data_IF_432011314796
#
_entry.id   IF_432011314796
#
_cell.length_a   1.000
_cell.length_b   1.000
_cell.length_c   1.000
_cell.angle_alpha   90.00
_cell.angle_beta   90.00
_cell.angle_gamma   90.00
#
_symmetry.space_group_name_H-M   'P 1'
#
loop_
_entity.id
_entity.type
_entity.pdbx_description
1 polymer ?
#
# COMPACT_ATOMS: atom_id res chain seq x y z
N UNK A 1 14.27 -6.46 -20.92
CA UNK A 1 13.76 -5.42 -19.70
C UNK A 1 12.32 -5.07 -19.80
N UNK A 2 11.47 -5.88 -19.18
CA UNK A 2 10.05 -5.48 -18.68
C UNK A 2 9.87 -4.24 -18.02
N UNK A 3 9.75 -2.80 -19.03
CA UNK A 3 9.40 -1.73 -18.32
C UNK A 3 8.34 -1.97 -17.24
N UNK A 4 8.52 -2.40 -15.70
CA UNK A 4 7.92 -2.32 -14.93
C UNK A 4 7.19 -1.00 -14.56
N UNK A 5 5.74 -1.31 -14.59
CA UNK A 5 4.78 0.25 -14.08
C UNK A 5 5.46 0.61 -12.48
N UNK A 6 5.92 1.75 -12.37
CA UNK A 6 6.26 2.07 -10.59
C UNK A 6 5.15 2.56 -10.51
N UNK A 7 4.35 2.11 -8.84
CA UNK A 7 2.99 3.51 -8.65
C UNK A 7 3.27 3.84 -7.36
N UNK A 8 3.82 5.05 -7.30
CA UNK A 8 3.83 5.29 -5.73
C UNK A 8 2.84 6.38 -5.16
N UNK A 9 2.33 5.77 -3.82
CA UNK A 9 1.13 6.16 -3.70
C UNK A 9 1.19 5.90 -1.92
N UNK A 10 -0.33 6.42 -1.13
CA UNK A 10 0.23 6.47 0.11
C UNK A 10 -1.14 6.02 0.72
N UNK A 11 -0.82 5.02 2.10
CA UNK A 11 -2.22 4.66 3.29
C UNK A 11 -2.66 5.14 3.81
N UNK A 12 -4.05 5.25 3.63
CA UNK A 12 -5.09 5.79 4.48
C UNK A 12 -5.84 4.61 5.45
N UNK A 13 -6.20 5.12 6.57
CA UNK A 13 -6.55 4.28 8.08
C UNK A 13 -5.48 3.57 8.94
N UNK A 14 -5.63 3.45 9.80
CA UNK A 14 -4.75 3.05 11.26
C UNK A 14 -4.29 1.91 10.94
N UNK A 15 -2.86 1.29 11.24
CA UNK A 15 -2.45 0.09 11.33
C UNK A 15 -3.15 -0.77 12.12
N UNK A 16 -3.41 -2.45 11.62
CA UNK A 16 -3.85 -3.03 12.29
C UNK A 16 -3.48 -3.48 14.01
N UNK A 17 -4.36 -3.89 14.65
CA UNK A 17 -3.44 -4.55 16.06
C UNK A 17 -2.34 -5.52 15.93
N UNK A 18 -0.84 -5.03 16.57
CA UNK A 18 0.21 -6.26 16.27
C UNK A 18 0.99 -5.29 15.40
N UNK A 19 0.93 -4.34 14.32
CA UNK A 19 1.95 -4.05 13.43
C UNK A 19 3.12 -3.59 14.51
N UNK A 20 3.83 -4.05 13.75
CA UNK A 20 5.16 -3.31 14.78
C UNK A 20 5.63 -2.41 13.89
N UNK A 21 6.05 -0.96 14.21
CA UNK A 21 6.39 0.21 14.15
C UNK A 21 7.33 0.00 12.35
N UNK A 22 6.09 0.68 10.98
CA UNK A 22 6.46 0.57 10.17
C UNK A 22 7.86 1.22 9.96
N UNK A 23 8.64 1.24 9.31
CA UNK A 23 9.87 1.97 8.47
C UNK A 23 10.28 1.71 7.14
N UNK A 24 10.99 2.52 6.62
CA UNK A 24 11.72 3.07 5.28
C UNK A 24 11.86 1.75 4.86
N UNK A 25 12.01 0.97 3.54
CA UNK A 25 11.94 0.52 3.26
C UNK A 25 11.35 -1.06 3.22
N UNK A 26 10.77 -0.94 3.97
CA UNK A 26 9.75 -2.05 4.42
C UNK A 26 8.98 -2.80 3.36
N UNK A 27 9.23 -4.09 3.20
CA UNK A 27 8.45 -4.97 2.58
C UNK A 27 6.80 -4.68 2.26
N UNK A 28 5.92 -4.42 1.65
CA UNK A 28 4.94 -4.38 1.81
C UNK A 28 4.30 -4.99 0.22
N UNK A 29 2.95 -5.38 0.66
CA UNK A 29 2.14 -6.18 -0.59
C UNK A 29 0.66 -5.97 -0.29
N UNK A 30 0.20 -4.66 -1.67
CA UNK A 30 -0.79 -3.95 -2.18
C UNK A 30 -1.67 -5.59 -2.63
N UNK A 31 -2.78 -5.89 -2.06
CA UNK A 31 -3.68 -7.07 -2.29
C UNK A 31 -5.07 -6.70 -2.31
N UNK A 32 -5.57 -7.20 -3.50
CA UNK A 32 -7.38 -6.96 -4.29
C UNK A 32 -7.68 -7.49 -2.81
N UNK A 33 -8.80 -6.77 -2.00
CA UNK A 33 -9.94 -7.47 -1.87
C UNK A 33 -11.42 -7.13 -2.02
N UNK A 34 -12.14 -7.74 -1.26
CA UNK A 34 -13.83 -7.66 -1.61
C UNK A 34 -14.33 -7.65 -2.87
N UNK A 35 -13.40 -8.55 -3.81
CA UNK A 35 -13.52 -8.99 -4.97
C UNK A 35 -13.45 -7.78 -6.11
N UNK A 36 -12.09 -6.49 -5.65
CA UNK A 36 -11.39 -5.67 -6.59
C UNK A 36 -12.05 -4.43 -5.97
N UNK A 37 -13.03 -4.10 -4.55
CA UNK A 37 -13.79 -3.24 -4.45
C UNK A 37 -12.80 -2.76 -3.33
N UNK A 38 -11.73 -2.93 -2.93
CA UNK A 38 -10.95 -2.21 -2.02
C UNK A 38 -9.39 -2.63 -2.15
N UNK A 39 -8.25 -1.93 -1.72
CA UNK A 39 -6.95 -3.06 -1.90
C UNK A 39 -6.51 -1.99 -0.49
N UNK A 40 -5.83 -3.20 -0.45
CA UNK A 40 -5.19 -3.29 1.27
C UNK A 40 -3.74 -3.41 0.78
N UNK A 41 -2.90 -2.90 2.32
CA UNK A 41 -1.49 -2.81 2.11
C UNK A 41 -1.34 -3.54 3.03
N UNK A 42 -0.33 -4.69 3.28
CA UNK A 42 -0.19 -5.71 4.53
C UNK A 42 1.30 -5.93 4.03
N UNK A 43 2.24 -5.61 5.84
CA UNK A 43 3.10 -5.71 5.65
C UNK A 43 3.80 -7.44 5.53
N UNK A 44 5.18 -7.79 5.70
CA UNK A 44 5.82 -8.99 5.08
C UNK A 44 5.14 -10.31 6.22
N UNK A 45 4.60 -9.25 7.62
CA UNK A 45 3.89 -10.50 8.28
C UNK A 45 2.78 -10.99 8.20
N UNK A 46 1.85 -10.30 6.98
CA UNK A 46 0.43 -10.72 6.57
C UNK A 46 -0.39 -9.56 7.44
N UNK A 47 0.43 -8.48 8.22
CA UNK A 47 -0.93 -7.16 9.29
C UNK A 47 -0.80 -6.46 8.26
N UNK A 48 -2.08 -6.02 8.37
CA UNK A 48 -2.33 -5.13 7.44
C UNK A 48 -2.08 -3.53 7.57
N UNK A 49 -1.17 -2.78 7.12
CA UNK A 49 -0.48 -1.47 7.38
C UNK A 49 -1.55 -0.05 7.26
N UNK A 50 -2.65 -0.38 6.46
CA UNK A 50 -3.25 0.29 5.78
C UNK A 50 -4.18 0.24 4.41
N UNK A 51 -5.02 0.66 4.05
CA UNK A 51 -6.01 0.53 2.66
C UNK A 51 -5.26 1.96 1.60
N UNK A 52 -5.68 1.47 0.21
CA UNK A 52 -5.47 3.05 -0.45
C UNK A 52 -6.70 3.75 -0.55
N UNK A 53 -6.77 4.85 -0.61
CA UNK A 53 -7.86 5.71 -0.22
C UNK A 53 -8.64 5.55 -2.20
N UNK A 54 -9.99 5.68 -2.15
CA UNK A 54 -10.17 5.47 -2.99
C UNK A 54 -10.44 6.12 -4.28
N UNK A 55 -9.27 7.20 -4.73
CA UNK A 55 -8.78 7.71 -6.02
C UNK A 55 -7.49 6.64 -6.45
N UNK A 56 -6.76 6.98 -5.21
CA UNK A 56 -5.51 6.10 -5.50
C UNK A 56 -5.92 4.39 -5.94
N UNK A 57 -6.85 3.58 -5.68
CA UNK A 57 -7.64 2.45 -5.62
C UNK A 57 -8.05 2.37 -7.20
N UNK A 58 -8.95 3.46 -7.60
CA UNK A 58 -9.07 3.58 -8.94
C UNK A 58 -8.29 3.55 -9.93
N UNK A 59 -7.12 4.29 -9.75
CA UNK A 59 -5.97 4.68 -10.22
C UNK A 59 -4.72 3.26 -10.45
N UNK A 60 -5.01 2.67 -9.55
CA UNK A 60 -4.45 1.33 -9.52
C UNK A 60 -5.13 -0.22 -10.26
N UNK A 61 -6.26 0.09 -10.14
CA UNK A 61 -7.17 -0.58 -10.86
C UNK A 61 -6.97 -1.02 -12.34
N UNK A 62 -6.56 0.26 -13.19
CA UNK A 62 -6.57 0.65 -14.48
C UNK A 62 -5.08 0.03 -14.77
N UNK A 63 -4.43 0.29 -14.21
CA UNK A 63 -2.78 0.03 -14.22
C UNK A 63 -2.51 -1.56 -13.84
N UNK A 64 -3.03 -2.26 -13.33
CA UNK A 64 -2.96 -3.54 -12.65
C UNK A 64 -3.71 -4.41 -14.15
N UNK A 65 -2.27 -5.45 -14.31
CA UNK A 65 -2.24 -6.78 -15.08
C UNK A 65 -3.91 -7.44 -14.34
N UNK A 66 -4.73 -7.85 -15.41
CA UNK A 66 -6.19 -8.76 -15.09
C UNK A 66 -5.95 -9.92 -14.63
N UNK A 67 -6.30 -9.96 -13.70
CA UNK A 67 -6.17 -11.76 -13.27
C UNK A 67 -4.68 -11.52 -11.91
N UNK A 68 -4.02 -10.52 -11.51
CA UNK A 68 -3.00 -10.71 -10.76
C UNK A 68 -3.91 -9.94 -9.44
N UNK A 69 -3.87 -10.84 -8.43
CA UNK A 69 -4.15 -10.60 -6.90
C UNK A 69 -3.32 -9.19 -6.18
N UNK A 70 -2.05 -10.14 -5.90
CA UNK A 70 -1.56 -9.02 -5.36
C UNK A 70 0.19 -8.57 -5.99
N UNK A 71 0.81 -7.61 -5.24
CA UNK A 71 1.89 -6.49 -5.96
C UNK A 71 2.98 -6.06 -5.12
N UNK A 72 3.78 -6.44 -5.06
CA UNK A 72 5.11 -6.63 -3.84
C UNK A 72 5.22 -4.77 -4.57
N UNK A 73 5.82 -4.28 -2.92
CA UNK A 73 6.06 -2.95 -2.95
C UNK A 73 7.23 -2.95 -1.88
N UNK A 74 7.64 -1.57 -1.29
CA UNK A 74 8.22 -1.18 -0.23
C UNK A 74 7.46 0.25 0.22
N UNK A 75 7.87 0.49 1.29
CA UNK A 75 7.77 2.05 2.04
C UNK A 75 8.55 2.89 1.68
N UNK A 76 8.30 3.42 0.66
CA UNK A 76 8.95 4.29 0.35
C UNK A 76 9.18 5.98 1.40
N UNK A 77 8.32 6.37 1.89
CA UNK A 77 8.37 7.10 3.23
C UNK A 77 7.30 7.02 4.55
N UNK A 78 7.81 8.02 5.38
CA UNK A 78 6.64 7.72 6.43
C UNK A 78 6.65 9.04 6.94
N UNK A 79 5.40 9.71 6.76
CA UNK A 79 5.27 11.55 6.81
C UNK A 79 4.48 11.30 8.17
N UNK A 80 4.61 11.84 8.91
CA UNK A 80 3.74 12.20 10.63
C UNK A 80 2.53 13.49 9.83
N UNK A 81 1.85 12.96 10.67
CA UNK A 81 0.61 14.31 10.62
C UNK A 81 0.78 15.25 11.66
N UNK A 82 0.74 16.52 11.48
CA UNK A 82 1.10 18.03 11.79
C UNK A 82 0.45 17.52 13.21
N UNK A 83 0.90 17.84 14.58
CA UNK A 83 0.78 17.65 15.67
C UNK A 83 0.27 16.24 16.48
N UNK A 84 0.95 15.36 15.37
CA UNK A 84 0.97 13.65 15.90
C UNK A 84 -1.01 13.52 16.19
N UNK A 85 -1.82 13.87 15.84
CA UNK A 85 -2.85 13.01 16.21
C UNK A 85 -2.94 12.33 14.92
N UNK A 86 -3.39 11.07 15.28
CA UNK A 86 -3.39 9.54 14.63
C UNK A 86 -1.97 8.97 13.73
N UNK A 87 -2.01 8.05 13.45
CA UNK A 87 -0.77 7.13 12.43
C UNK A 87 -0.82 8.37 11.36
N UNK A 88 0.75 8.20 11.14
CA UNK A 88 1.36 9.19 10.07
C UNK A 88 0.73 8.47 8.65
N UNK A 89 1.10 9.61 7.32
CA UNK A 89 0.46 8.54 6.52
C UNK A 89 2.10 7.82 5.71
N UNK A 90 1.70 6.82 5.33
CA UNK A 90 2.65 5.34 4.76
C UNK A 90 2.61 5.81 3.40
N UNK A 91 3.54 6.28 2.89
CA UNK A 91 4.08 6.50 1.20
C UNK A 91 4.52 5.07 0.64
N UNK A 92 4.03 4.27 -0.51
CA UNK A 92 4.68 3.19 -0.63
C UNK A 92 4.96 3.36 -1.92
N UNK A 93 5.98 2.54 -3.03
CA UNK A 93 6.23 2.16 -4.29
C UNK A 93 6.47 1.06 -4.25
N UNK A 94 5.03 0.19 -5.15
CA UNK A 94 4.94 -0.72 -6.21
C UNK A 94 5.57 -0.75 -7.69
N UNK A 95 5.70 -2.06 -8.01
CA UNK A 95 6.12 -2.37 -8.76
C UNK A 95 5.53 -3.33 -9.41
N UNK A 96 4.41 -2.79 -10.72
CA UNK A 96 3.04 -3.21 -11.64
C UNK A 96 4.00 -4.01 -12.78
N UNK A 97 4.94 -5.14 -12.64
CA UNK A 97 5.70 -6.15 -13.90
C UNK A 97 4.26 -7.13 -14.26
#
# INVERSE_FOLDING_TARGET
MAQGLDFLTYLTGEPGPGVTSPRVGDAVELRMLSGGQAVGAFSAAGQCLGRLPPAERNAFAELVSKGRLSYPGRISALVPRPRLQGAGRIHIRVSAG
#
